data_IF_044016450567
#
_entry.id   IF_044016450567
#
_cell.length_a   1.000
_cell.length_b   1.000
_cell.length_c   1.000
_cell.angle_alpha   90.00
_cell.angle_beta   90.00
_cell.angle_gamma   90.00
#
_symmetry.space_group_name_H-M   'P 1'
#
loop_
_entity.id
_entity.type
_entity.pdbx_description
1 polymer ?
#
# COMPACT_ATOMS: atom_id res chain seq x y z
N UNK A 1 16.65 -28.09 -9.99
CA UNK A 1 16.11 -26.64 -10.63
C UNK A 1 14.64 -25.89 -9.05
N UNK A 2 15.81 -25.73 -8.09
CA UNK A 2 15.19 -25.47 -6.91
C UNK A 2 14.61 -23.90 -6.78
N UNK A 3 13.48 -24.08 -6.15
CA UNK A 3 12.52 -23.15 -5.97
C UNK A 3 12.84 -22.15 -4.85
N UNK A 4 13.15 -20.66 -5.23
CA UNK A 4 13.76 -19.59 -4.86
C UNK A 4 12.97 -19.38 -4.10
N UNK A 5 12.28 -20.28 -3.26
CA UNK A 5 11.84 -19.60 -2.02
C UNK A 5 12.05 -18.09 -1.53
N UNK A 6 11.15 -17.25 -1.32
CA UNK A 6 11.07 -15.86 -0.95
C UNK A 6 11.37 -15.38 0.69
N UNK A 7 12.61 -14.97 -0.35
CA UNK A 7 13.96 -13.64 1.07
C UNK A 7 12.63 -13.17 1.52
N UNK A 8 12.87 -12.97 2.91
CA UNK A 8 11.46 -11.98 3.27
C UNK A 8 12.00 -10.39 2.43
N UNK A 9 11.17 -9.82 1.99
CA UNK A 9 12.03 -8.82 1.17
C UNK A 9 11.58 -7.94 2.64
N UNK A 10 13.17 -7.32 3.04
CA UNK A 10 13.67 -6.38 3.64
C UNK A 10 12.67 -5.05 3.77
N UNK A 11 11.60 -4.76 4.85
CA UNK A 11 11.03 -3.23 4.33
C UNK A 11 11.74 -2.21 3.52
N UNK A 12 11.75 -1.40 2.63
CA UNK A 12 11.79 -0.54 1.61
C UNK A 12 13.28 -1.22 0.79
N UNK A 13 13.55 -2.45 0.29
CA UNK A 13 14.40 -2.98 -0.49
C UNK A 13 13.43 -3.46 -1.83
N UNK A 14 12.62 -2.31 -2.28
CA UNK A 14 11.97 -2.71 -3.25
C UNK A 14 12.95 -2.52 -4.64
N UNK A 15 13.15 -3.22 -5.99
CA UNK A 15 13.69 -2.92 -6.52
C UNK A 15 13.19 -1.93 -7.44
N UNK A 16 13.12 -0.83 -8.26
CA UNK A 16 12.62 0.29 -8.92
C UNK A 16 11.54 -0.47 -9.77
N UNK A 17 12.02 -1.21 -10.72
CA UNK A 17 11.01 -1.94 -11.53
C UNK A 17 10.01 -2.69 -10.40
N UNK A 18 9.72 -3.18 -9.26
CA UNK A 18 9.10 -3.38 -8.50
C UNK A 18 8.27 -2.43 -7.72
N UNK A 19 8.25 -1.28 -7.93
CA UNK A 19 7.89 -0.14 -7.47
C UNK A 19 6.20 -0.27 -8.51
N UNK A 20 4.99 -0.29 -7.77
CA UNK A 20 3.46 -0.51 -7.81
C UNK A 20 3.69 0.94 -8.82
N UNK A 21 3.05 0.76 -9.64
CA UNK A 21 2.69 1.46 -10.79
C UNK A 21 1.36 2.49 -11.04
N UNK A 22 0.53 3.25 -11.49
CA UNK A 22 -0.72 3.55 -11.17
C UNK A 22 -2.08 1.96 -11.80
N UNK A 23 -2.86 2.37 -11.27
CA UNK A 23 -3.44 1.01 -11.24
C UNK A 23 -3.22 0.17 -10.32
N UNK A 24 -2.24 -0.44 -9.67
CA UNK A 24 -1.97 -1.10 -8.76
C UNK A 24 -2.59 -0.87 -7.04
N UNK A 25 -2.64 -1.78 -6.50
CA UNK A 25 -3.65 -1.61 -5.35
C UNK A 25 -2.48 -1.46 -4.04
N UNK A 26 -2.96 -0.87 -3.37
CA UNK A 26 -2.59 -0.43 -2.56
C UNK A 26 -3.05 -0.53 -0.69
N UNK A 27 -2.70 -0.62 0.29
CA UNK A 27 -3.33 -1.13 1.39
C UNK A 27 -2.57 0.01 2.25
N UNK A 28 -3.64 0.52 2.85
CA UNK A 28 -3.32 1.64 3.93
C UNK A 28 -3.67 1.24 5.33
N UNK A 29 -3.05 1.03 6.05
CA UNK A 29 -3.48 0.52 7.18
C UNK A 29 -3.20 1.37 8.24
N UNK A 30 -4.40 1.81 9.14
CA UNK A 30 -4.70 3.28 9.63
C UNK A 30 -4.97 4.50 9.08
N UNK A 31 -6.23 4.99 9.41
CA UNK A 31 -6.68 5.99 8.21
C UNK A 31 -7.18 7.59 9.54
N UNK A 32 -5.83 7.67 10.58
CA UNK A 32 -5.73 8.70 11.16
C UNK A 32 -5.55 10.00 10.47
N UNK A 33 -5.39 11.19 10.61
CA UNK A 33 -4.25 12.09 10.12
C UNK A 33 -3.27 11.90 9.15
N UNK A 34 -2.35 10.80 9.49
CA UNK A 34 -1.34 11.11 8.15
C UNK A 34 -1.79 10.28 7.22
N UNK A 35 -2.45 8.67 7.86
CA UNK A 35 -2.56 7.88 6.77
C UNK A 35 -4.07 7.76 6.00
N UNK A 36 -4.93 8.65 5.98
CA UNK A 36 -6.26 9.48 5.33
C UNK A 36 -5.39 10.55 4.05
N UNK A 37 -4.74 11.09 4.81
CA UNK A 37 -3.74 12.15 3.66
C UNK A 37 -3.13 11.50 2.92
N UNK A 38 -2.67 10.53 3.16
CA UNK A 38 -1.69 9.49 1.94
C UNK A 38 -2.04 8.82 1.11
N UNK A 39 -3.46 8.34 1.66
CA UNK A 39 -4.13 7.29 1.41
C UNK A 39 -5.20 8.20 -0.06
N UNK A 40 -5.75 9.40 0.30
CA UNK A 40 -6.31 10.51 -0.53
C UNK A 40 -4.99 10.64 -1.47
N UNK A 41 -3.88 10.63 -1.25
CA UNK A 41 -2.68 11.22 -2.38
C UNK A 41 -2.54 10.44 -3.30
N UNK A 42 -2.40 9.11 -2.58
CA UNK A 42 -2.59 7.27 -3.59
C UNK A 42 -3.29 7.22 -4.34
N UNK A 43 -4.40 7.87 -3.95
CA UNK A 43 -6.16 7.79 -5.21
C UNK A 43 -5.58 8.85 -5.89
N UNK A 44 -5.20 9.76 -5.85
CA UNK A 44 -5.08 11.08 -7.19
C UNK A 44 -3.82 10.70 -7.90
N UNK A 45 -2.57 9.78 -7.39
CA UNK A 45 -2.14 8.86 -8.31
C UNK A 45 -2.34 7.83 -8.92
N UNK A 46 -3.22 7.55 -9.16
CA UNK A 46 -4.30 6.18 -9.79
C UNK A 46 -4.41 5.38 -9.00
N UNK A 47 -3.45 5.11 -8.06
CA UNK A 47 -3.55 3.75 -7.38
C UNK A 47 -4.77 3.37 -7.08
N UNK A 48 -5.03 2.07 -7.24
CA UNK A 48 -6.43 1.39 -6.16
C UNK A 48 -6.03 1.27 -4.83
N UNK A 49 -6.68 1.93 -3.80
CA UNK A 49 -6.35 1.85 -2.51
C UNK A 49 -7.37 1.75 -1.70
N UNK A 50 -7.26 0.60 -1.16
CA UNK A 50 -7.99 -0.04 0.33
C UNK A 50 -7.72 0.13 2.12
N UNK A 51 -8.00 1.13 2.14
CA UNK A 51 -8.23 1.68 3.25
C UNK A 51 -8.32 0.91 4.55
N UNK A 52 -7.96 0.67 5.47
CA UNK A 52 -8.05 -0.08 6.81
C UNK A 52 -8.17 0.36 7.96
N UNK A 53 -9.27 0.37 9.39
CA UNK A 53 -9.13 1.16 10.04
C UNK A 53 -9.36 0.10 11.46
N UNK A 54 -9.21 -0.14 12.48
CA UNK A 54 -10.19 -0.31 13.90
C UNK A 54 -11.21 0.10 13.80
N UNK A 55 -11.22 1.85 13.61
CA UNK A 55 -11.84 2.93 14.02
C UNK A 55 -13.36 2.85 13.14
N UNK A 56 -14.02 2.05 13.46
CA UNK A 56 -15.14 2.17 12.61
C UNK A 56 -15.74 3.65 11.54
N UNK A 57 -15.93 4.47 12.52
CA UNK A 57 -15.98 6.26 11.77
C UNK A 57 -15.39 6.10 10.97
N UNK A 58 -14.28 5.88 10.61
CA UNK A 58 -12.94 6.53 9.96
C UNK A 58 -13.81 5.49 8.63
N UNK A 59 -13.91 4.33 8.37
CA UNK A 59 -13.94 3.68 7.14
C UNK A 59 -15.55 4.32 6.33
N UNK A 60 -15.58 3.62 5.34
CA UNK A 60 -16.99 4.41 4.56
C UNK A 60 -16.81 3.21 3.16
#
# INVERSE_FOLDING_TARGET
MADQASRPRSFGQLSPEERPGPGESIVVLGLGRFGAAVASELVRLGYDVLGVDEVESLVQ
#
